data_IF_728063044256
#
_entry.id   IF_728063044256
#
_cell.length_a   1.000
_cell.length_b   1.000
_cell.length_c   1.000
_cell.angle_alpha   90.00
_cell.angle_beta   90.00
_cell.angle_gamma   90.00
#
_symmetry.space_group_name_H-M   'P 1'
#
loop_
_entity.id
_entity.type
_entity.pdbx_description
1 polymer ?
#
# COMPACT_ATOMS: atom_id res chain seq x y z
N UNK A 1 -44.93 52.23 12.46
CA UNK A 1 -45.05 52.03 11.10
C UNK A 1 -44.18 52.48 10.41
N UNK A 2 -43.11 51.75 10.35
CA UNK A 2 -42.91 50.17 9.94
C UNK A 2 -43.00 49.48 9.15
N UNK A 3 -41.88 49.69 8.01
CA UNK A 3 -41.68 48.66 7.12
C UNK A 3 -40.44 48.73 6.32
N UNK A 4 -39.31 48.87 7.10
CA UNK A 4 -38.17 48.60 6.46
C UNK A 4 -37.74 47.08 6.71
N UNK A 5 -37.65 46.45 5.38
CA UNK A 5 -38.05 45.29 5.33
C UNK A 5 -36.06 44.29 6.02
N UNK A 6 -36.07 43.95 7.24
CA UNK A 6 -35.10 43.26 7.98
C UNK A 6 -34.46 41.85 6.52
N UNK A 7 -33.53 42.36 5.89
CA UNK A 7 -32.78 41.66 5.21
C UNK A 7 -31.84 40.85 5.87
N UNK A 8 -32.30 39.24 6.12
CA UNK A 8 -32.22 38.37 6.50
C UNK A 8 -30.66 38.36 6.71
N UNK A 9 -30.31 38.38 7.76
CA UNK A 9 -28.85 37.79 8.01
C UNK A 9 -28.51 36.83 7.74
N UNK A 10 -27.05 36.66 7.19
CA UNK A 10 -26.51 35.70 8.28
C UNK A 10 -25.83 34.33 7.82
N UNK A 11 -26.64 33.95 6.46
CA UNK A 11 -26.08 32.65 6.03
C UNK A 11 -25.61 32.75 4.65
N UNK A 12 -24.48 33.65 5.07
CA UNK A 12 -23.66 33.01 4.47
C UNK A 12 -23.02 31.78 3.82
N UNK A 13 -23.36 31.61 2.82
CA UNK A 13 -23.02 30.41 1.66
C UNK A 13 -21.37 31.48 1.66
N UNK A 14 -20.71 31.50 2.91
CA UNK A 14 -19.17 31.01 2.80
C UNK A 14 -18.95 29.75 2.19
N UNK A 15 -18.40 29.56 0.78
CA UNK A 15 -18.30 28.13 0.33
C UNK A 15 -17.29 28.17 2.02
N UNK A 16 -18.35 26.96 2.38
CA UNK A 16 -17.84 25.55 3.22
C UNK A 16 -16.74 25.20 2.20
N UNK A 17 -15.18 26.07 2.57
CA UNK A 17 -13.56 25.95 2.49
C UNK A 17 -13.86 24.18 2.58
N UNK A 18 -14.20 23.42 2.12
CA UNK A 18 -14.23 21.84 2.49
C UNK A 18 -12.28 22.05 2.68
N UNK A 19 -12.21 22.24 3.71
CA UNK A 19 -11.18 22.06 4.43
C UNK A 19 -11.15 20.17 4.12
N UNK A 20 -10.84 19.89 3.03
CA UNK A 20 -9.84 18.82 2.46
C UNK A 20 -8.88 18.47 3.63
N UNK A 21 -9.20 17.23 4.50
CA UNK A 21 -7.94 17.96 5.33
C UNK A 21 -6.73 16.96 4.30
N UNK A 22 -5.75 18.09 4.60
CA UNK A 22 -4.91 18.04 3.48
C UNK A 22 -4.14 16.64 3.93
N UNK A 23 -4.13 15.71 2.74
CA UNK A 23 -4.00 14.25 3.54
C UNK A 23 -3.23 14.09 4.32
N UNK A 24 -3.17 14.02 5.81
CA UNK A 24 -2.65 14.03 6.60
C UNK A 24 -1.63 13.00 7.41
N UNK A 25 -1.61 11.71 6.34
CA UNK A 25 -1.05 10.73 6.13
C UNK A 25 -0.08 10.54 4.61
N UNK A 26 0.30 10.89 4.66
CA UNK A 26 1.22 11.03 2.93
C UNK A 26 1.83 9.49 2.79
N UNK A 27 0.69 8.41 2.29
CA UNK A 27 0.43 7.20 2.41
C UNK A 27 2.50 7.25 1.52
N UNK A 28 3.53 6.47 1.76
CA UNK A 28 4.73 6.52 1.61
C UNK A 28 4.40 4.99 0.69
N UNK A 29 3.65 4.66 -0.32
CA UNK A 29 3.32 3.31 -0.99
C UNK A 29 5.33 3.43 -1.14
N UNK A 30 5.39 1.95 -0.58
CA UNK A 30 6.93 1.27 -1.06
C UNK A 30 7.03 1.65 -2.17
N UNK A 31 7.68 1.90 -3.20
CA UNK A 31 8.65 1.91 -4.69
C UNK A 31 7.70 0.75 -4.91
N UNK A 32 7.47 0.58 -6.02
CA UNK A 32 7.11 -0.63 -6.81
C UNK A 32 8.39 -1.85 -6.83
N UNK A 33 7.93 -2.68 -6.08
CA UNK A 33 8.58 -4.00 -6.00
C UNK A 33 7.98 -5.22 -6.68
N UNK A 34 8.35 -5.59 -7.98
CA UNK A 34 8.46 -6.79 -8.57
C UNK A 34 8.54 -8.31 -7.80
N UNK A 35 9.24 -7.99 -6.74
CA UNK A 35 9.74 -9.41 -5.76
C UNK A 35 7.97 -9.96 -5.54
N UNK A 36 7.37 -9.41 -4.83
CA UNK A 36 5.94 -10.74 -4.65
C UNK A 36 5.50 -11.55 -5.55
N UNK A 37 5.60 -11.01 -7.06
CA UNK A 37 4.87 -12.19 -7.84
C UNK A 37 5.79 -13.10 -7.93
N UNK A 38 7.14 -12.87 -8.07
CA UNK A 38 8.42 -13.96 -8.32
C UNK A 38 7.87 -15.09 -7.00
N UNK A 39 7.44 -14.66 -5.97
CA UNK A 39 7.44 -15.85 -4.81
C UNK A 39 6.03 -16.02 -5.14
N UNK A 40 4.70 -15.29 -5.29
CA UNK A 40 3.91 -15.95 -5.72
C UNK A 40 4.08 -17.09 -6.97
N UNK A 41 4.70 -16.86 -7.94
CA UNK A 41 4.93 -17.95 -8.95
C UNK A 41 5.18 -19.00 -8.15
N UNK A 42 6.60 -19.15 -7.86
CA UNK A 42 7.46 -19.89 -7.15
C UNK A 42 6.37 -20.99 -6.23
N UNK A 43 5.38 -20.37 -5.57
CA UNK A 43 4.15 -20.77 -4.39
C UNK A 43 2.98 -21.74 -5.24
N UNK A 44 3.17 -20.85 -6.26
CA UNK A 44 2.36 -21.70 -7.61
C UNK A 44 2.98 -22.99 -8.26
N UNK A 45 3.93 -23.22 -8.52
CA UNK A 45 4.50 -24.36 -8.79
C UNK A 45 5.20 -25.43 -7.24
N UNK A 46 5.14 -24.67 -6.81
CA UNK A 46 5.53 -25.80 -5.59
C UNK A 46 3.84 -26.45 -5.19
N UNK A 47 2.67 -25.94 -5.15
CA UNK A 47 1.62 -26.51 -5.13
C UNK A 47 1.20 -27.30 -6.58
N UNK A 48 1.47 -26.78 -7.19
CA UNK A 48 1.49 -27.59 -8.87
C UNK A 48 2.27 -28.86 -8.83
N UNK A 49 3.73 -28.77 -8.14
CA UNK A 49 4.51 -30.08 -8.23
C UNK A 49 4.33 -30.99 -6.83
N UNK A 50 3.46 -30.27 -5.78
CA UNK A 50 2.78 -31.71 -4.88
C UNK A 50 2.35 -32.66 -5.83
N UNK A 51 1.00 -32.34 -6.61
CA UNK A 51 0.46 -33.08 -7.68
C UNK A 51 1.14 -33.62 -8.65
N UNK A 52 2.46 -33.34 -9.44
CA UNK A 52 2.85 -33.45 -10.16
C UNK A 52 3.84 -34.35 -10.16
N UNK A 53 4.75 -33.43 -9.41
CA UNK A 53 5.97 -34.58 -9.00
C UNK A 53 6.77 -33.79 -8.11
N UNK A 54 7.70 -34.87 -7.04
CA UNK A 54 8.63 -34.08 -6.11
C UNK A 54 9.60 -33.13 -6.75
N UNK A 55 10.19 -33.43 -8.16
CA UNK A 55 11.13 -32.93 -8.52
C UNK A 55 10.45 -31.12 -9.12
N UNK A 56 9.37 -30.76 -9.67
CA UNK A 56 8.53 -30.06 -9.42
C UNK A 56 7.98 -29.08 -8.22
N UNK A 57 7.76 -29.73 -7.18
CA UNK A 57 7.57 -29.27 -5.77
C UNK A 57 9.22 -28.88 -5.27
N UNK A 58 10.14 -29.36 -5.09
CA UNK A 58 11.80 -28.83 -5.26
C UNK A 58 11.92 -27.61 -6.00
N UNK A 59 11.82 -27.44 -7.02
CA UNK A 59 12.21 -26.36 -7.68
C UNK A 59 10.81 -25.03 -7.44
N UNK A 60 10.09 -25.29 -7.08
CA UNK A 60 8.86 -24.64 -6.69
C UNK A 60 9.28 -24.01 -5.32
N UNK A 61 9.59 -24.55 -4.61
CA UNK A 61 10.44 -24.45 -3.23
C UNK A 61 11.77 -23.87 -2.99
N UNK A 62 12.69 -23.95 -4.02
CA UNK A 62 13.60 -23.02 -4.44
C UNK A 62 13.17 -21.73 -4.16
N UNK A 63 13.01 -21.54 -5.40
CA UNK A 63 12.68 -20.02 -5.98
C UNK A 63 11.72 -19.84 -5.20
N UNK A 64 10.47 -20.33 -4.53
CA UNK A 64 10.03 -19.26 -3.17
C UNK A 64 10.48 -18.77 -2.22
N UNK A 65 11.78 -20.01 -1.79
CA UNK A 65 12.98 -19.24 -0.56
C UNK A 65 13.50 -18.05 -1.12
N UNK A 66 14.47 -17.93 -2.52
CA UNK A 66 15.06 -17.49 -3.04
C UNK A 66 14.19 -16.31 -3.27
N UNK A 67 12.86 -16.01 -3.64
CA UNK A 67 12.43 -14.80 -3.53
C UNK A 67 11.69 -14.21 -2.63
N UNK A 68 11.06 -15.15 -1.42
CA UNK A 68 11.11 -14.35 0.07
C UNK A 68 12.69 -13.92 0.58
N UNK A 69 13.97 -14.53 0.49
CA UNK A 69 15.10 -14.13 1.37
C UNK A 69 15.20 -12.84 0.41
N UNK A 70 15.06 -12.58 -1.09
CA UNK A 70 15.28 -11.15 -1.56
C UNK A 70 14.34 -10.29 -1.11
N UNK A 71 13.21 -10.81 -1.15
CA UNK A 71 11.92 -9.72 -0.67
C UNK A 71 12.23 -9.10 0.18
N UNK A 72 12.61 -9.57 1.69
CA UNK A 72 12.56 -9.34 3.15
C UNK A 72 14.11 -8.43 2.83
N UNK A 73 15.33 -8.66 1.67
CA UNK A 73 15.65 -7.53 1.90
C UNK A 73 15.88 -6.50 1.28
N UNK A 74 15.00 -6.62 0.28
CA UNK A 74 14.83 -5.48 -0.19
C UNK A 74 13.69 -4.78 0.75
N UNK A 75 12.60 -5.17 1.23
CA UNK A 75 12.07 -4.58 2.39
C UNK A 75 12.45 -3.64 3.34
N UNK A 76 13.67 -4.74 3.77
CA UNK A 76 14.94 -4.32 5.13
C UNK A 76 15.29 -2.81 4.43
N UNK A 77 15.44 -3.12 3.80
CA UNK A 77 16.61 -1.68 2.83
C UNK A 77 15.22 -0.77 2.78
N UNK A 78 14.55 -0.90 2.46
CA UNK A 78 13.37 0.43 2.11
C UNK A 78 13.02 0.43 3.44
N UNK A 79 12.89 0.16 4.68
CA UNK A 79 12.73 0.28 5.76
C UNK A 79 13.49 1.29 6.82
N UNK A 80 15.35 0.85 5.99
CA UNK A 80 15.87 0.82 7.15
C UNK A 80 16.47 3.13 6.78
N UNK A 81 15.40 3.24 5.44
CA UNK A 81 15.97 4.78 4.64
C UNK A 81 15.12 5.43 5.70
N UNK A 82 14.06 5.26 6.04
CA UNK A 82 13.47 6.18 7.18
C UNK A 82 14.04 6.49 8.27
N UNK A 83 14.65 7.56 8.91
CA UNK A 83 14.81 7.85 9.79
C UNK A 83 14.65 7.61 11.16
N UNK A 84 14.99 6.25 12.09
CA UNK A 84 14.09 6.38 13.05
C UNK A 84 14.14 7.49 14.60
N UNK A 85 13.92 8.59 14.12
CA UNK A 85 13.67 10.11 14.75
C UNK A 85 12.32 10.79 15.41
N UNK A 86 11.98 9.49 16.39
CA UNK A 86 11.24 10.40 17.16
C UNK A 86 11.95 11.55 17.70
#
# INVERSE_FOLDING_TARGET
MAAEHPIGDGNGHAPVEEVVPAATEQVHLPGPSYLPVVVAAGVTLAVVGVVISFFVLALGLIITVVGIVRWVRETREDMAELPLEH
#
